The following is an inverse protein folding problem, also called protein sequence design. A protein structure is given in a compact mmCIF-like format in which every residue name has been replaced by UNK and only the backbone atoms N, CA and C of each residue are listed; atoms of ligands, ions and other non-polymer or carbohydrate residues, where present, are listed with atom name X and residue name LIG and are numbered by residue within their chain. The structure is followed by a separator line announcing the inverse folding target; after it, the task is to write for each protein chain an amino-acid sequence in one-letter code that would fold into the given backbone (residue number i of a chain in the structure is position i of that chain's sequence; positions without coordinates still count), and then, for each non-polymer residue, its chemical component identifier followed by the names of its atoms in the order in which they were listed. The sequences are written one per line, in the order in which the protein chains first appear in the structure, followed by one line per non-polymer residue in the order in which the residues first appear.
data_IF_667317708861
#
_entry.id   IF_667317708861
#
_cell.length_a   1.000
_cell.length_b   1.000
_cell.length_c   1.000
_cell.angle_alpha   90.00
_cell.angle_beta   90.00
_cell.angle_gamma   90.00
#
_symmetry.space_group_name_H-M   'P 1'
#
loop_
_entity.id
_entity.type
_entity.pdbx_description
1 polymer ?
#
# COMPACT_ATOMS: atom_id res chain seq x y z
N UNK A 1 -9.74 9.68 13.70
CA UNK A 1 -9.93 8.91 12.77
C UNK A 1 -8.70 8.06 12.41
N UNK A 2 -7.95 7.38 11.68
CA UNK A 2 -7.19 6.55 11.34
C UNK A 2 -6.68 6.93 9.75
N UNK A 3 -5.29 7.23 9.63
CA UNK A 3 -4.53 8.06 8.37
C UNK A 3 -4.03 6.19 7.79
N UNK A 4 -4.74 5.83 6.69
CA UNK A 4 -3.75 4.74 6.30
C UNK A 4 -3.19 5.49 4.73
N UNK A 5 -1.98 4.63 4.58
CA UNK A 5 -1.25 4.88 2.98
C UNK A 5 -0.91 3.28 2.78
N UNK A 6 -1.28 2.90 1.53
CA UNK A 6 -0.40 2.15 0.77
C UNK A 6 0.62 2.94 -0.46
N UNK A 7 1.52 2.67 -0.31
CA UNK A 7 3.01 3.11 -0.80
C UNK A 7 2.94 1.92 -1.94
N UNK A 8 2.81 2.13 -3.32
CA UNK A 8 3.35 1.56 -4.42
C UNK A 8 4.37 2.19 -4.99
N UNK A 9 5.14 1.68 -5.77
CA UNK A 9 5.92 2.46 -7.26
C UNK A 9 5.48 3.20 -8.02
N UNK A 10 4.25 3.41 -8.29
CA UNK A 10 3.73 4.31 -8.87
C UNK A 10 2.82 4.85 -8.58
N UNK A 11 1.77 4.79 -7.61
CA UNK A 11 1.07 5.48 -7.25
C UNK A 11 1.00 5.29 -5.21
N UNK A 12 0.62 6.45 -4.81
CA UNK A 12 0.74 6.15 -3.51
C UNK A 12 -0.65 6.43 -2.88
N UNK A 13 -1.65 5.30 -2.54
CA UNK A 13 -2.76 5.51 -1.83
C UNK A 13 -3.26 6.07 -0.39
N UNK A 14 -3.80 6.90 -0.70
CA UNK A 14 -4.11 7.58 1.03
C UNK A 14 -5.59 7.21 1.48
N UNK A 15 -5.75 6.53 2.14
CA UNK A 15 -7.37 6.49 3.16
C UNK A 15 -7.54 7.36 4.44
N UNK A 16 -8.50 7.48 4.26
CA UNK A 16 -9.04 8.22 5.94
C UNK A 16 -10.16 7.02 6.28
N UNK A 17 -9.93 6.83 7.83
CA UNK A 17 -10.58 5.48 8.40
C UNK A 17 -11.10 5.73 10.00
N UNK A 18 -12.71 6.07 9.65
CA UNK A 18 -13.37 5.94 10.97
C UNK A 18 -13.99 4.67 11.47
N UNK A 19 -13.18 3.89 11.85
CA UNK A 19 -13.32 3.21 12.43
C UNK A 19 -12.96 1.81 11.32
N UNK A 20 -13.76 0.95 10.95
CA UNK A 20 -13.82 0.41 9.95
C UNK A 20 -14.38 0.60 8.42
N UNK A 21 -14.79 1.73 8.69
CA UNK A 21 -15.80 2.47 7.05
C UNK A 21 -14.29 3.20 6.54
N UNK A 22 -13.68 3.01 5.18
CA UNK A 22 -13.30 4.37 4.64
C UNK A 22 -13.78 5.17 4.43
N UNK A 23 -13.60 6.58 5.21
CA UNK A 23 -14.39 7.90 4.75
C UNK A 23 -14.07 8.49 3.49
N UNK A 24 -12.82 8.42 3.14
CA UNK A 24 -12.01 9.39 2.04
C UNK A 24 -10.84 8.75 1.82
N UNK A 25 -10.52 9.03 0.21
CA UNK A 25 -9.83 8.26 -0.16
C UNK A 25 -8.75 9.23 -1.27
N UNK A 26 -7.55 8.98 -1.67
CA UNK A 26 -6.96 9.95 -2.57
C UNK A 26 -5.52 9.11 -3.33
N UNK A 27 -5.06 9.31 -4.30
CA UNK A 27 -4.19 8.90 -4.82
C UNK A 27 -3.02 10.28 -5.40
N UNK A 28 -1.67 9.81 -4.73
CA UNK A 28 -0.86 10.61 -5.33
C UNK A 28 0.11 9.72 -6.49
N UNK A 29 1.24 10.37 -7.42
CA UNK A 29 1.92 9.59 -7.43
C UNK A 29 3.30 9.86 -6.50
N UNK A 30 3.57 8.24 -6.54
CA UNK A 30 5.16 8.22 -5.59
C UNK A 30 6.06 8.80 -6.15
N UNK A 31 6.46 9.92 -5.73
CA UNK A 31 7.35 10.16 -5.69
C UNK A 31 9.02 10.46 -4.81
N UNK A 32 10.19 9.63 -5.09
CA UNK A 32 10.96 9.62 -4.21
C UNK A 32 11.69 10.57 -3.49
N UNK A 33 11.15 11.86 -4.37
CA UNK A 33 12.60 12.88 -3.92
C UNK A 33 11.80 14.10 -2.98
N UNK A 34 10.21 13.73 -2.27
CA UNK A 34 10.01 14.45 -1.73
C UNK A 34 10.61 14.65 -0.17
N UNK A 35 10.46 15.72 0.33
CA UNK A 35 10.48 16.21 1.42
C UNK A 35 9.61 15.28 2.96
N UNK A 36 10.05 15.31 4.01
CA UNK A 36 9.01 15.17 5.04
C UNK A 36 7.89 16.50 5.12
N UNK A 37 8.35 17.68 4.58
CA UNK A 37 8.08 18.83 5.07
C UNK A 37 6.81 19.03 3.32
N UNK A 38 7.18 18.66 2.52
CA UNK A 38 6.32 18.70 1.32
C UNK A 38 5.50 17.39 1.68
N UNK A 39 5.68 16.27 2.23
CA UNK A 39 4.57 15.11 2.11
C UNK A 39 3.82 15.57 3.05
N UNK A 40 4.01 16.29 4.63
CA UNK A 40 3.57 17.05 5.09
C UNK A 40 2.26 17.89 4.44
N UNK A 41 2.76 19.11 3.33
CA UNK A 41 2.22 19.87 2.69
C UNK A 41 0.89 19.29 2.30
N UNK A 42 1.56 18.06 1.77
CA UNK A 42 0.64 17.10 0.63
C UNK A 42 -0.47 16.83 1.76
N UNK A 43 -0.31 16.09 3.12
CA UNK A 43 -1.40 15.33 3.66
C UNK A 43 -2.42 16.36 4.31
N UNK A 44 -1.68 17.49 4.52
CA UNK A 44 -2.57 18.62 5.10
C UNK A 44 -3.64 19.32 3.88
N UNK A 45 -2.31 19.26 2.80
CA UNK A 45 -3.73 19.86 1.36
C UNK A 45 -4.91 19.28 1.37
N UNK A 46 -4.84 17.52 1.06
CA UNK A 46 -5.59 16.62 0.91
C UNK A 46 -7.03 16.40 1.94
N UNK A 47 -6.42 16.57 3.19
CA UNK A 47 -7.68 17.10 4.20
C UNK A 47 -8.28 17.75 4.08
N UNK A 48 -7.45 18.89 3.94
CA UNK A 48 -8.44 20.55 3.96
C UNK A 48 -9.40 20.86 2.85
N UNK A 49 -9.23 20.17 1.66
CA UNK A 49 -10.07 19.70 0.58
C UNK A 49 -11.05 18.82 1.13
N UNK A 50 -11.23 18.21 1.69
CA UNK A 50 -12.14 17.20 2.19
C UNK A 50 -12.91 17.88 3.70
N UNK A 51 -12.30 18.96 4.06
CA UNK A 51 -13.27 20.14 5.44
C UNK A 51 -12.84 18.59 6.73
N UNK A 52 -11.70 18.24 6.32
CA UNK A 52 -11.00 16.96 7.96
C UNK A 52 -10.46 18.16 8.21
N UNK A 53 -10.28 18.12 10.41
CA UNK A 53 -9.79 18.72 10.92
C UNK A 53 -8.52 18.11 10.96
N UNK A 54 -7.39 18.55 10.68
CA UNK A 54 -6.15 17.72 11.08
C UNK A 54 -6.04 17.12 12.74
N UNK A 55 -6.36 17.55 13.59
CA UNK A 55 -6.90 17.41 14.87
C UNK A 55 -7.63 15.65 15.19
N UNK A 56 -8.07 15.66 14.12
CA UNK A 56 -9.57 14.62 13.91
C UNK A 56 -8.83 13.34 13.83
N UNK A 57 -7.15 13.31 13.05
CA UNK A 57 -6.67 12.27 12.53
C UNK A 57 -5.39 12.28 13.71
N UNK A 58 -5.31 11.06 14.98
CA UNK A 58 -5.21 10.69 16.04
C UNK A 58 -3.63 9.27 15.55
N UNK A 59 -4.01 8.80 14.71
CA UNK A 59 -2.62 7.97 14.42
C UNK A 59 -2.39 7.58 12.63
N UNK A 60 -1.52 7.08 12.76
CA UNK A 60 -1.06 6.62 10.85
C UNK A 60 -1.16 4.84 11.10
N UNK A 61 -1.39 3.96 9.63
CA UNK A 61 -0.65 2.99 9.35
C UNK A 61 0.06 3.06 8.00
N UNK A 62 0.88 2.65 7.70
CA UNK A 62 1.46 2.84 6.58
C UNK A 62 1.83 1.40 6.20
N UNK A 63 1.85 0.84 4.71
CA UNK A 63 2.56 -0.08 3.83
C UNK A 63 2.86 -0.25 3.08
N UNK A 64 4.39 0.16 2.91
CA UNK A 64 5.39 0.79 1.47
C UNK A 64 6.15 -1.01 1.10
N UNK A 65 6.16 -0.74 -0.18
CA UNK A 65 6.91 -1.24 -1.25
C UNK A 65 8.22 -0.53 -1.75
N UNK A 66 8.43 0.68 -1.01
CA UNK A 66 8.97 1.67 -2.05
C UNK A 66 10.08 2.51 -0.65
N UNK A 67 11.08 1.96 -0.46
CA UNK A 67 11.96 2.38 0.74
C UNK A 67 12.44 3.65 0.41
N UNK A 68 12.59 4.07 -0.58
CA UNK A 68 13.08 5.59 -0.51
C UNK A 68 11.92 6.57 -0.22
N UNK A 69 10.77 6.43 -0.27
CA UNK A 69 9.46 7.25 0.19
C UNK A 69 8.84 7.03 1.54
N UNK A 70 9.30 5.71 2.30
CA UNK A 70 8.81 5.86 3.97
C UNK A 70 9.31 6.67 4.79
N UNK A 71 10.34 6.53 4.69
CA UNK A 71 11.21 8.18 5.79
C UNK A 71 10.57 9.08 5.98
N UNK A 72 9.73 9.96 4.50
CA UNK A 72 9.68 10.94 4.16
C UNK A 72 8.29 10.97 4.78
N UNK A 73 7.32 10.19 4.51
CA UNK A 73 5.85 9.16 4.87
C UNK A 73 5.92 9.24 5.98
N UNK A 74 6.33 8.58 6.90
CA UNK A 74 6.68 8.26 8.45
C UNK A 74 6.94 9.87 9.02
N UNK A 75 7.66 10.81 8.87
CA UNK A 75 7.82 11.56 9.55
C UNK A 75 6.87 12.87 9.36
N UNK A 76 6.05 12.93 8.29
CA UNK A 76 4.83 13.61 7.86
C UNK A 76 3.76 13.22 8.73
N UNK A 77 3.29 11.83 8.43
CA UNK A 77 2.40 11.25 9.18
C UNK A 77 2.33 11.71 10.50
N UNK A 78 3.83 11.46 11.24
CA UNK A 78 4.01 11.62 12.83
C UNK A 78 3.80 12.78 13.20
N UNK A 79 4.26 14.03 12.46
CA UNK A 79 4.07 15.10 12.60
C UNK A 79 2.48 15.75 12.45
N UNK A 80 1.99 15.02 12.18
CA UNK A 80 0.62 15.06 11.41
C UNK A 80 -0.64 14.94 12.48
N UNK A 81 -0.15 13.79 13.03
CA UNK A 81 -0.93 13.25 13.81
C UNK A 81 -0.54 12.95 15.78
N UNK A 82 0.86 13.53 16.01
CA UNK A 82 1.33 13.69 16.81
C UNK A 82 1.60 11.93 17.50
N UNK A 83 1.71 11.30 16.62
CA UNK A 83 2.46 9.85 17.12
C UNK A 83 3.26 9.00 15.80
N UNK A 84 3.57 8.26 16.45
CA UNK A 84 4.77 7.09 15.47
C UNK A 84 3.94 6.08 15.26
N UNK A 85 3.49 6.28 13.45
CA UNK A 85 2.88 5.63 12.62
C UNK A 85 3.23 4.33 12.45
N UNK A 86 2.10 3.10 12.65
CA UNK A 86 2.64 1.83 12.18
C UNK A 86 3.05 1.47 10.93
N UNK A 87 4.49 1.19 10.83
CA UNK A 87 4.59 0.29 9.19
C UNK A 87 4.79 -1.03 9.37
N UNK A 88 3.43 -1.46 8.69
CA UNK A 88 3.21 -2.83 8.53
C UNK A 88 4.63 -4.01 7.80
N UNK A 89 4.96 -4.33 8.24
CA UNK A 89 5.78 -5.60 7.67
C UNK A 89 5.59 -7.14 8.22
N UNK A 90 6.57 -7.78 7.90
CA UNK A 90 6.34 -9.64 8.09
C UNK A 90 6.10 -9.54 9.74
N UNK A 91 6.96 -8.68 10.30
CA UNK A 91 7.18 -9.13 12.10
C UNK A 91 5.83 -8.33 12.67
N UNK A 92 4.90 -7.25 11.94
CA UNK A 92 4.13 -6.87 12.32
C UNK A 92 2.58 -7.98 13.26
N UNK A 93 2.42 -7.61 14.35
CA UNK A 93 0.86 -8.77 15.26
C UNK A 93 0.04 -8.86 14.47
N UNK A 94 0.08 -9.51 13.20
CA UNK A 94 -1.23 -9.46 12.25
C UNK A 94 -2.20 -10.43 12.70
N UNK A 95 -1.98 -11.38 12.90
CA UNK A 95 -2.50 -12.71 13.35
C UNK A 95 -2.46 -13.71 12.00
N UNK A 96 -1.75 -13.46 10.76
CA UNK A 96 -1.50 -14.33 9.97
C UNK A 96 0.07 -14.62 9.90
N UNK A 97 0.33 -15.93 9.01
CA UNK A 97 1.93 -16.03 9.08
C UNK A 97 2.50 -15.90 7.14
N UNK A 98 3.62 -15.90 7.55
CA UNK A 98 3.97 -15.41 6.16
C UNK A 98 4.99 -16.41 6.12
N UNK A 99 4.66 -18.04 5.63
CA UNK A 99 5.36 -18.84 5.63
C UNK A 99 6.16 -18.95 3.84
N UNK A 100 7.53 -18.40 4.10
CA UNK A 100 8.24 -18.25 2.81
C UNK A 100 9.39 -18.52 3.38
N UNK A 101 10.80 -19.20 3.16
CA UNK A 101 12.00 -18.64 2.94
C UNK A 101 12.28 -17.30 3.95
N UNK A 102 12.14 -16.66 3.64
CA UNK A 102 12.90 -14.92 3.60
C UNK A 102 11.24 -13.84 4.34
N UNK A 103 10.84 -14.16 4.73
CA UNK A 103 9.31 -13.29 5.10
C UNK A 103 9.36 -11.65 4.95
N UNK A 104 10.75 -11.12 5.22
CA UNK A 104 11.09 -9.81 5.24
C UNK A 104 11.08 -9.49 4.15
N UNK A 105 10.80 -9.91 2.90
CA UNK A 105 11.12 -9.91 1.32
C UNK A 105 9.76 -9.52 1.01
N UNK A 106 8.79 -10.19 1.74
CA UNK A 106 7.65 -9.62 0.81
C UNK A 106 7.18 -8.59 0.94
N UNK A 107 6.57 -7.71 0.40
CA UNK A 107 6.03 -6.77 0.16
C UNK A 107 5.04 -6.35 1.40
N UNK A 108 4.79 -5.01 1.78
CA UNK A 108 3.81 -5.17 2.52
C UNK A 108 2.49 -5.10 2.12
N UNK A 109 2.26 -4.49 0.83
CA UNK A 109 0.83 -5.04 0.14
C UNK A 109 0.43 -6.22 0.24
N UNK A 110 1.38 -7.50 0.06
CA UNK A 110 0.98 -8.68 -0.14
C UNK A 110 0.73 -9.32 1.26
N UNK A 111 1.12 -8.48 2.17
CA UNK A 111 0.86 -9.07 3.48
C UNK A 111 -0.27 -8.21 4.01
N UNK A 112 -0.53 -7.00 3.43
CA UNK A 112 -1.87 -6.55 4.05
C UNK A 112 -3.17 -7.26 3.26
N UNK A 113 -2.93 -7.78 1.82
CA UNK A 113 -3.58 -8.66 1.01
C UNK A 113 -4.24 -9.48 1.66
N UNK A 114 -2.85 -10.40 2.45
CA UNK A 114 -3.02 -11.81 2.73
C UNK A 114 -3.99 -11.43 4.37
N UNK A 115 -3.40 -10.47 5.22
CA UNK A 115 -4.41 -10.02 6.24
C UNK A 115 -6.07 -9.88 5.83
N UNK A 116 -6.58 -8.88 5.05
CA UNK A 116 -7.76 -8.68 4.63
C UNK A 116 -8.19 -10.16 3.76
N UNK A 117 -7.97 -10.96 3.20
CA UNK A 117 -8.14 -11.95 2.89
C UNK A 117 -8.68 -13.24 3.49
N UNK A 118 -7.42 -13.27 4.41
CA UNK A 118 -7.87 -14.18 5.78
C UNK A 118 -9.06 -13.64 7.13
N UNK A 119 -9.27 -12.13 7.03
CA UNK A 119 -10.64 -11.66 7.31
C UNK A 119 -11.79 -11.39 6.87
N UNK A 120 -11.79 -11.48 5.59
CA UNK A 120 -12.72 -11.51 4.67
C UNK A 120 -13.63 -12.56 3.91
N UNK A 121 -12.67 -13.39 4.04
CA UNK A 121 -13.00 -14.72 3.32
C UNK A 121 -13.37 -16.51 4.08
N UNK A 122 -11.91 -16.03 5.03
CA UNK A 122 -11.63 -17.69 5.71
C UNK A 122 -11.92 -18.75 5.00
N UNK A 123 -11.11 -18.79 4.14
CA UNK A 123 -11.05 -19.77 3.18
C UNK A 123 -10.36 -20.09 2.10
N UNK A 124 -9.37 -20.31 1.77
CA UNK A 124 -8.29 -21.32 1.00
C UNK A 124 -8.43 -20.42 -0.61
N UNK A 125 -7.96 -19.44 -1.07
CA UNK A 125 -7.74 -18.55 -1.72
C UNK A 125 -6.28 -18.25 -2.58
N UNK A 126 -6.61 -18.03 -3.56
CA UNK A 126 -5.57 -17.44 -4.37
C UNK A 126 -6.15 -15.40 -4.37
N UNK A 127 -5.11 -14.66 -3.76
CA UNK A 127 -5.28 -12.83 -4.32
C UNK A 127 -4.51 -12.36 -5.39
N UNK A 128 -5.51 -11.91 -6.44
CA UNK A 128 -5.09 -11.25 -7.89
C UNK A 128 -4.79 -10.05 -7.41
N UNK A 129 -3.71 -9.37 -7.75
CA UNK A 129 -3.15 -8.03 -7.31
C UNK A 129 -3.25 -7.35 -8.61
N UNK A 130 -3.67 -6.04 -9.27
CA UNK A 130 -3.05 -5.54 -10.70
C UNK A 130 -2.89 -4.15 -10.73
N UNK A 131 -0.95 -4.02 -10.31
CA UNK A 131 -0.32 -3.41 -10.04
C UNK A 131 0.51 -2.74 -11.24
N UNK A 132 1.33 -2.21 -10.88
CA UNK A 132 2.56 -2.49 -11.45
C UNK A 132 3.10 -3.75 -11.88
N UNK A 133 3.20 -4.49 -11.42
CA UNK A 133 3.41 -5.80 -11.25
C UNK A 133 1.59 -6.30 -11.07
N UNK A 134 1.79 -7.74 -11.48
CA UNK A 134 0.58 -8.71 -11.00
C UNK A 134 0.95 -9.52 -9.88
N UNK A 135 0.27 -9.67 -9.20
CA UNK A 135 0.61 -10.96 -8.37
C UNK A 135 -0.63 -11.68 -7.99
N UNK A 136 -0.03 -12.82 -7.77
CA UNK A 136 -1.12 -13.96 -7.32
C UNK A 136 -0.68 -14.68 -5.88
N UNK A 137 -1.54 -14.56 -4.81
CA UNK A 137 -0.57 -14.62 -3.68
C UNK A 137 -1.76 -16.13 -2.84
N UNK A 138 -0.81 -16.86 -2.93
CA UNK A 138 -1.50 -18.55 -2.10
C UNK A 138 -1.86 -18.12 -0.75
N UNK A 139 -3.04 -18.41 -0.63
CA UNK A 139 -3.65 -18.38 1.45
C UNK A 139 -4.68 -19.22 1.42
N UNK A 140 -4.01 -19.38 2.73
CA UNK A 140 -4.90 -20.66 3.33
C UNK A 140 -5.98 -20.33 4.39
N UNK A 141 -6.79 -20.98 4.35
CA UNK A 141 -7.91 -20.44 5.35
C UNK A 141 -7.88 -19.94 6.75
N UNK A 142 -6.75 -20.98 7.28
CA UNK A 142 -6.13 -20.06 8.55
C UNK A 142 -5.03 -19.07 8.45
N UNK A 143 -5.30 -18.14 7.52
CA UNK A 143 -4.38 -17.18 7.17
C UNK A 143 -2.76 -17.49 7.17
N UNK A 144 -2.30 -18.13 6.29
CA UNK A 144 -0.97 -18.75 6.27
C UNK A 144 -0.59 -18.48 4.52
N UNK A 145 0.05 -17.15 4.34
CA UNK A 145 0.51 -16.83 3.31
C UNK A 145 1.93 -18.17 2.58
N UNK A 146 1.49 -18.72 1.50
CA UNK A 146 2.66 -19.98 1.20
C UNK A 146 3.22 -19.29 0.11
N UNK A 147 2.81 -18.06 -0.56
CA UNK A 147 4.04 -17.61 -1.40
C UNK A 147 3.64 -17.01 -2.81
N UNK A 148 3.85 -16.73 -4.06
CA UNK A 148 2.64 -16.79 -4.97
C UNK A 148 3.95 -16.65 -6.58
N UNK A 149 3.11 -15.84 -7.30
CA UNK A 149 3.46 -15.71 -8.45
C UNK A 149 3.52 -14.18 -8.63
N UNK A 150 4.69 -13.68 -9.83
CA UNK A 150 4.90 -11.84 -9.80
C UNK A 150 4.84 -12.55 -11.22
N UNK A 151 4.02 -11.19 -12.07
CA UNK A 151 4.65 -11.05 -13.42
C UNK A 151 4.00 -9.93 -14.07
N UNK A 152 4.85 -9.19 -14.98
CA UNK A 152 4.84 -8.23 -15.59
C UNK A 152 2.96 -7.48 -15.26
N UNK A 153 2.48 -5.98 -14.65
CA UNK A 153 1.01 -6.06 -15.00
C UNK A 153 0.48 -5.54 -16.12
N UNK A 154 -0.73 -5.77 -16.49
CA UNK A 154 -0.71 -5.38 -17.60
C UNK A 154 -0.47 -3.78 -18.58
N UNK A 155 -0.58 -2.66 -17.75
CA UNK A 155 -0.05 -1.84 -18.27
C UNK A 155 1.04 -1.79 -18.65
N UNK A 156 2.11 -2.28 -17.70
CA UNK A 156 3.50 -2.46 -17.99
C UNK A 156 4.19 -3.32 -19.10
N UNK A 157 3.51 -4.48 -19.48
CA UNK A 157 2.88 -5.62 -20.42
C UNK A 157 2.85 -4.80 -21.30
N UNK A 158 1.69 -3.77 -21.96
CA UNK A 158 1.18 -3.30 -23.46
C UNK A 158 2.44 -2.06 -23.25
N UNK A 159 2.83 -1.38 -22.13
CA UNK A 159 3.94 -0.64 -22.38
C UNK A 159 4.99 -0.22 -22.99
N UNK A 160 5.52 -2.41 -22.85
CA UNK A 160 6.82 -2.52 -23.06
C UNK A 160 6.84 -3.34 -24.71
N UNK A 161 5.44 -3.62 -24.64
CA UNK A 161 5.49 -4.29 -26.33
C UNK A 161 5.26 -2.62 -27.03
N UNK A 162 4.83 -1.79 -26.76
CA UNK A 162 4.60 -0.67 -27.84
C UNK A 162 6.25 -0.21 -27.70
N UNK A 163 6.68 0.10 -26.96
CA UNK A 163 7.65 0.49 -26.85
C UNK A 163 8.99 -0.38 -27.67
N UNK A 164 8.67 -1.66 -27.62
CA UNK A 164 9.64 -2.64 -28.23
C UNK A 164 9.16 -2.81 -29.28
N UNK A 165 8.01 -2.70 -30.11
CA UNK A 165 7.49 -3.26 -31.31
C UNK A 165 7.06 -2.01 -32.34
N UNK A 166 8.07 -2.01 -33.22
CA UNK A 166 8.42 -0.73 -34.88
C UNK A 166 6.60 -0.31 -35.45
N UNK A 167 5.58 -1.34 -35.11
CA UNK A 167 4.34 -1.66 -35.68
C UNK A 167 3.19 -1.51 -34.63
N UNK A 168 3.51 -1.89 -33.64
CA UNK A 168 2.53 -2.08 -32.69
C UNK A 168 2.19 -0.72 -32.04
N UNK A 169 1.37 0.60 -32.66
CA UNK A 169 0.89 1.34 -32.24
C UNK A 169 -0.39 1.53 -30.95
N UNK A 170 -0.36 1.74 -29.73
CA UNK A 170 -1.77 2.11 -29.25
C UNK A 170 -2.85 2.57 -29.97
N UNK A 171 -3.78 2.14 -30.32
CA UNK A 171 -5.07 2.78 -30.75
C UNK A 171 -5.65 3.60 -30.16
#
# INVERSE_FOLDING_TARGET
MLLVADVGNTETTIGLCAGEIVTDHWRITTEVQRTPDEMLLVLRGLLRANHVEIDAVAAAAIGSVVPGVTPALVEAAARLTGSTPVVVDARSPLGITVAVDEPMTVGADRIINTLAASRMYAADCIVVDLGTATTYDCITADGVFLGGVIQPGVRTSAETLFRRASKLTAT
#
